data_IF_555963796723
#
_entry.id   IF_555963796723
#
_cell.length_a   1.000
_cell.length_b   1.000
_cell.length_c   1.000
_cell.angle_alpha   90.00
_cell.angle_beta   90.00
_cell.angle_gamma   90.00
#
_symmetry.space_group_name_H-M   'P 1'
#
loop_
_entity.id
_entity.type
_entity.pdbx_description
1 polymer ?
#
# COMPACT_ATOMS: atom_id res chain seq x y z
N UNK A 1 -27.35 2.80 2.43
CA UNK A 1 -26.71 2.91 1.28
C UNK A 1 -26.56 1.36 0.34
N UNK A 2 -27.33 1.92 -0.93
CA UNK A 2 -27.35 0.23 -1.84
C UNK A 2 -26.45 0.54 -3.38
N UNK A 3 -25.82 0.17 -3.55
CA UNK A 3 -25.06 -0.61 -4.74
C UNK A 3 -26.36 -0.29 -5.93
N UNK A 4 -25.64 0.51 -6.96
CA UNK A 4 -26.63 0.90 -8.16
C UNK A 4 -27.08 -0.50 -9.10
N UNK A 5 -28.26 -1.12 -9.73
CA UNK A 5 -28.04 -1.88 -10.04
C UNK A 5 -27.49 -1.88 -11.33
N UNK A 6 -27.41 -1.10 -11.91
CA UNK A 6 -26.40 -0.60 -13.58
C UNK A 6 -24.87 -1.51 -12.69
N UNK A 7 -24.33 -1.38 -11.49
CA UNK A 7 -23.17 -1.88 -11.41
C UNK A 7 -23.13 -3.11 -11.01
N UNK A 8 -24.41 -3.88 -11.28
CA UNK A 8 -24.73 -5.70 -11.03
C UNK A 8 -23.90 -6.14 -11.40
N UNK A 9 -22.65 -7.07 -11.78
CA UNK A 9 -22.12 -7.45 -12.64
C UNK A 9 -20.53 -6.81 -13.49
N UNK A 10 -20.69 -5.45 -13.05
CA UNK A 10 -19.08 -4.79 -13.25
C UNK A 10 -18.39 -5.29 -12.13
N UNK A 11 -16.92 -4.97 -12.62
CA UNK A 11 -15.58 -4.50 -12.57
C UNK A 11 -15.32 -3.24 -12.18
N UNK A 12 -15.04 -2.85 -10.85
CA UNK A 12 -14.35 -1.21 -11.12
C UNK A 12 -12.72 -2.06 -11.01
N UNK A 13 -11.83 -1.15 -11.45
CA UNK A 13 -10.38 -1.33 -11.97
C UNK A 13 -9.43 -0.23 -11.17
N UNK A 14 -10.09 0.42 -10.16
CA UNK A 14 -9.42 1.83 -9.23
C UNK A 14 -9.04 0.41 -8.55
N UNK A 15 -7.67 1.02 -7.54
CA UNK A 15 -7.05 0.12 -6.88
C UNK A 15 -7.53 0.63 -5.28
N UNK A 16 -7.59 -0.14 -4.44
CA UNK A 16 -7.58 -0.25 -3.00
C UNK A 16 -6.74 -0.91 -1.92
N UNK A 17 -6.66 -0.73 -0.94
CA UNK A 17 -5.77 -1.48 0.01
C UNK A 17 -6.29 -1.44 1.41
N UNK A 18 -5.80 -2.60 2.36
CA UNK A 18 -6.52 -2.95 3.44
C UNK A 18 -7.44 -1.93 4.15
N UNK A 19 -6.62 -0.45 4.86
CA UNK A 19 -6.94 0.50 5.61
C UNK A 19 -8.46 1.05 5.24
N UNK A 20 -8.38 1.08 3.48
CA UNK A 20 -9.98 1.70 2.94
C UNK A 20 -11.31 1.31 3.76
N UNK A 21 -10.85 -0.76 4.38
CA UNK A 21 -12.27 -1.05 4.94
C UNK A 21 -12.42 -0.67 5.74
N UNK A 22 -11.64 0.18 6.63
CA UNK A 22 -11.75 0.56 8.18
C UNK A 22 -12.69 2.27 7.75
N UNK A 23 -11.84 2.85 6.63
CA UNK A 23 -12.60 4.38 6.08
C UNK A 23 -13.81 4.42 6.17
N UNK A 24 -14.36 2.67 5.03
CA UNK A 24 -15.60 2.69 4.30
C UNK A 24 -16.30 2.43 5.44
N UNK A 25 -16.00 1.13 6.71
CA UNK A 25 -16.83 0.83 7.71
C UNK A 25 -17.75 2.54 8.59
N UNK A 26 -16.27 2.54 8.82
CA UNK A 26 -17.08 4.62 9.45
C UNK A 26 -18.10 5.32 8.63
N UNK A 27 -17.50 5.53 7.53
CA UNK A 27 -18.51 6.64 6.32
C UNK A 27 -19.97 5.77 6.19
N UNK A 28 -19.88 4.71 6.34
CA UNK A 28 -20.77 3.60 5.77
C UNK A 28 -22.29 3.49 7.13
N UNK A 29 -21.48 3.54 8.44
CA UNK A 29 -21.94 3.35 9.41
C UNK A 29 -22.76 4.80 9.98
N UNK A 30 -21.61 6.08 9.78
CA UNK A 30 -21.89 7.10 10.28
C UNK A 30 -21.80 7.31 11.92
N UNK A 31 -20.39 5.93 12.02
CA UNK A 31 -20.29 6.28 13.56
C UNK A 31 -18.86 7.31 13.35
N UNK A 32 -18.17 7.68 14.41
CA UNK A 32 -17.31 8.99 15.01
C UNK A 32 -16.30 7.67 15.00
N UNK A 33 -15.14 7.98 14.99
CA UNK A 33 -13.99 7.21 14.83
C UNK A 33 -13.49 7.86 16.02
N UNK A 34 -12.73 7.18 16.95
CA UNK A 34 -12.33 7.00 18.34
C UNK A 34 -11.30 8.45 17.60
N UNK A 35 -10.84 9.67 19.23
CA UNK A 35 -9.70 10.52 19.04
C UNK A 35 -8.48 10.41 19.19
N UNK A 36 -8.60 9.04 20.56
CA UNK A 36 -7.87 8.78 21.66
C UNK A 36 -6.84 7.33 21.06
N UNK A 37 -6.89 6.97 19.61
CA UNK A 37 -6.38 6.10 18.89
C UNK A 37 -5.51 6.39 17.68
N UNK A 38 -4.53 6.03 16.71
CA UNK A 38 -4.39 6.82 16.19
C UNK A 38 -5.22 7.10 15.04
N UNK A 39 -5.19 8.15 14.32
CA UNK A 39 -5.77 8.43 12.88
C UNK A 39 -6.66 7.15 12.19
N UNK A 40 -7.28 7.39 11.92
CA UNK A 40 -8.40 6.08 10.28
C UNK A 40 -6.94 6.41 9.70
N UNK A 41 -6.70 4.82 9.08
CA UNK A 41 -6.06 5.75 7.45
C UNK A 41 -6.84 4.61 5.97
N UNK A 42 -6.58 5.43 4.93
CA UNK A 42 -7.52 4.94 4.34
C UNK A 42 -8.80 5.62 3.68
N UNK A 43 -9.30 5.13 2.79
CA UNK A 43 -10.54 6.61 1.99
C UNK A 43 -11.39 5.66 1.83
N UNK A 44 -12.83 6.28 1.76
CA UNK A 44 -14.07 5.23 1.82
C UNK A 44 -13.89 4.90 0.33
N UNK A 45 -14.54 3.73 0.11
CA UNK A 45 -15.01 2.71 -1.05
C UNK A 45 -16.29 3.34 -1.38
N UNK A 46 -17.36 3.95 -0.70
CA UNK A 46 -18.66 4.24 -0.75
C UNK A 46 -18.71 4.89 -2.19
N UNK A 47 -17.95 5.55 -2.62
CA UNK A 47 -18.24 6.67 -3.85
C UNK A 47 -18.00 5.45 -5.11
N UNK A 48 -16.92 4.48 -5.24
CA UNK A 48 -17.01 3.54 -6.18
C UNK A 48 -18.32 2.61 -6.15
N UNK A 49 -18.64 1.43 -4.53
CA UNK A 49 -19.79 1.46 -4.62
C UNK A 49 -21.10 1.88 -5.22
N UNK A 50 -21.28 3.17 -4.87
CA UNK A 50 -22.16 4.20 -5.71
C UNK A 50 -22.15 4.41 -7.32
N UNK A 51 -20.99 3.69 -7.83
CA UNK A 51 -20.89 3.42 -9.18
C UNK A 51 -19.98 4.97 -9.37
N UNK A 52 -19.19 5.23 -8.58
CA UNK A 52 -17.67 6.22 -9.21
C UNK A 52 -17.13 5.87 -9.99
N UNK A 53 -16.29 6.42 -10.53
CA UNK A 53 -14.94 6.17 -11.63
C UNK A 53 -13.86 6.51 -10.94
N UNK A 54 -14.05 7.57 -10.19
CA UNK A 54 -12.44 8.60 -9.79
C UNK A 54 -11.39 7.82 -8.73
N UNK A 55 -10.27 8.09 -9.05
CA UNK A 55 -9.27 7.48 -7.94
C UNK A 55 -9.99 6.93 -6.71
N UNK A 56 -9.77 6.27 -5.66
CA UNK A 56 -9.88 6.45 -4.21
C UNK A 56 -8.70 7.16 -3.46
N UNK A 57 -7.51 7.04 -4.12
CA UNK A 57 -6.51 7.35 -3.63
C UNK A 57 -6.20 8.45 -4.79
N UNK A 58 -5.55 9.49 -4.76
CA UNK A 58 -4.97 10.55 -5.56
C UNK A 58 -3.82 11.14 -4.85
N UNK A 59 -3.28 10.41 -3.67
CA UNK A 59 -2.28 9.90 -3.25
C UNK A 59 -1.60 8.95 -3.04
N UNK A 60 -0.51 8.51 -2.91
CA UNK A 60 0.38 7.62 -3.33
C UNK A 60 0.22 7.00 -1.77
N UNK A 61 -0.40 5.24 -1.87
CA UNK A 61 -0.17 4.04 -1.09
C UNK A 61 1.37 3.38 -0.69
N UNK A 62 1.29 3.11 0.68
CA UNK A 62 2.96 2.52 1.15
C UNK A 62 2.81 1.13 1.49
N UNK A 63 3.72 0.36 1.55
CA UNK A 63 4.07 -0.87 2.18
C UNK A 63 5.88 -1.03 2.62
N UNK A 64 5.51 -1.54 3.82
CA UNK A 64 6.44 -2.11 4.35
C UNK A 64 6.50 -3.34 4.52
N UNK A 65 7.41 -4.56 4.60
CA UNK A 65 7.05 -5.64 4.98
C UNK A 65 8.08 -6.35 4.86
N UNK A 66 9.26 -6.18 6.31
CA UNK A 66 10.26 -7.20 6.28
C UNK A 66 11.48 -6.79 6.15
N UNK A 67 11.82 -5.47 5.52
CA UNK A 67 12.77 -4.64 4.64
C UNK A 67 12.75 -4.45 3.29
N UNK A 68 11.21 -5.21 2.85
CA UNK A 68 10.94 -5.03 1.56
C UNK A 68 10.22 -3.75 1.62
N UNK A 69 10.29 -2.95 0.83
CA UNK A 69 9.39 -1.85 0.30
C UNK A 69 9.08 -1.71 -1.01
N UNK A 70 7.54 -1.18 -0.58
CA UNK A 70 7.09 -0.69 -1.97
C UNK A 70 6.08 0.44 -1.50
N UNK A 71 5.84 1.23 -3.11
CA UNK A 71 4.73 3.14 -3.11
C UNK A 71 3.97 2.17 -4.60
N UNK A 72 2.43 3.05 -4.40
CA UNK A 72 1.47 2.81 -5.61
C UNK A 72 1.43 4.53 -5.85
N UNK A 73 1.50 4.82 -6.96
CA UNK A 73 0.86 6.31 -7.20
C UNK A 73 0.39 6.45 -8.48
N UNK A 74 -1.02 6.05 -8.61
CA UNK A 74 -1.53 6.01 -10.03
C UNK A 74 -1.46 5.19 -10.82
N UNK A 75 -0.48 5.10 -11.77
CA UNK A 75 0.00 3.96 -12.83
C UNK A 75 1.86 3.38 -12.18
N UNK A 76 2.13 4.11 -11.17
CA UNK A 76 3.46 4.14 -11.07
C UNK A 76 3.67 3.30 -10.06
N UNK A 77 4.87 2.06 -9.85
CA UNK A 77 4.76 1.23 -8.86
C UNK A 77 6.04 1.34 -8.76
N UNK A 78 6.87 1.73 -7.26
CA UNK A 78 8.21 1.62 -6.80
C UNK A 78 8.14 0.52 -5.75
N UNK A 79 9.27 -0.44 -5.89
CA UNK A 79 9.53 -1.59 -5.22
C UNK A 79 10.90 -1.94 -4.69
N UNK A 80 11.48 -2.46 -3.99
CA UNK A 80 12.34 -3.07 -3.51
C UNK A 80 12.22 -4.22 -2.85
N UNK A 81 13.21 -5.09 -3.04
CA UNK A 81 13.57 -6.68 -2.25
C UNK A 81 14.58 -5.28 -1.18
N UNK A 82 14.71 -6.27 0.20
CA UNK A 82 15.86 -6.05 1.09
C UNK A 82 16.94 -5.67 0.55
N UNK A 83 17.64 -4.53 0.64
CA UNK A 83 18.77 -4.59 0.78
C UNK A 83 19.54 -4.47 -1.23
N UNK A 84 18.02 -4.53 -1.95
CA UNK A 84 18.64 -4.55 -3.50
C UNK A 84 18.39 -2.84 -3.96
N UNK A 85 18.56 -2.69 -5.31
CA UNK A 85 18.29 -1.53 -5.60
C UNK A 85 16.66 -1.17 -6.18
N UNK A 86 16.42 0.09 -5.92
CA UNK A 86 14.79 0.14 -6.01
C UNK A 86 14.34 0.23 -7.61
N UNK A 87 13.21 -0.54 -8.02
CA UNK A 87 12.98 -0.81 -9.17
C UNK A 87 11.44 -0.22 -9.45
N UNK A 88 11.60 0.31 -10.54
CA UNK A 88 10.24 1.44 -10.94
C UNK A 88 9.19 0.80 -12.24
N UNK A 89 8.14 0.53 -12.03
CA UNK A 89 7.01 -0.14 -13.44
C UNK A 89 5.53 0.43 -12.98
N UNK A 90 5.63 0.45 -14.67
CA UNK A 90 4.16 1.46 -15.35
C UNK A 90 3.26 -0.05 -15.20
N UNK A 91 1.95 -0.15 -14.08
CA UNK A 91 1.45 -1.06 -13.68
C UNK A 91 0.05 -1.50 -14.44
N UNK A 92 -0.22 -0.22 -14.92
CA UNK A 92 -1.11 -0.27 -16.35
C UNK A 92 -0.76 -0.57 -17.65
N UNK A 93 0.63 -0.76 -17.87
CA UNK A 93 1.03 -2.06 -19.33
C UNK A 93 1.83 -2.82 -18.83
N UNK A 94 2.02 -3.06 -17.76
CA UNK A 94 3.30 -4.05 -16.89
C UNK A 94 2.90 -4.58 -15.93
N UNK A 95 1.39 -5.25 -15.69
CA UNK A 95 0.47 -5.64 -14.45
C UNK A 95 2.14 -6.76 -13.65
N UNK A 96 2.69 -7.54 -14.56
CA UNK A 96 3.35 -8.59 -14.05
C UNK A 96 4.88 -7.98 -13.71
N UNK A 97 5.32 -6.80 -13.46
CA UNK A 97 6.36 -6.06 -13.35
C UNK A 97 7.79 -6.50 -13.77
N UNK A 98 7.90 -6.60 -15.13
CA UNK A 98 8.80 -7.54 -15.78
C UNK A 98 9.74 -6.64 -16.19
N UNK A 99 9.31 -5.13 -16.64
CA UNK A 99 10.49 -4.12 -17.55
C UNK A 99 10.37 -3.13 -16.42
N UNK A 100 11.67 -3.75 -15.93
CA UNK A 100 12.29 -2.35 -14.68
C UNK A 100 12.74 -0.51 -15.86
N UNK A 101 11.73 0.09 -15.11
CA UNK A 101 12.23 1.59 -15.61
C UNK A 101 12.69 2.67 -14.97
N UNK A 102 13.14 1.68 -13.60
CA UNK A 102 14.16 2.89 -13.00
C UNK A 102 15.51 3.88 -13.59
N UNK A 103 15.85 3.05 -14.82
CA UNK A 103 17.01 4.09 -15.25
C UNK A 103 16.69 4.94 -16.09
N UNK A 104 15.39 4.80 -17.15
CA UNK A 104 15.11 5.33 -17.79
C UNK A 104 14.05 6.62 -17.22
N UNK A 105 13.63 6.37 -16.21
CA UNK A 105 13.07 7.30 -15.68
C UNK A 105 13.03 7.62 -14.06
N UNK A 106 14.41 8.29 -13.89
CA UNK A 106 15.10 7.84 -12.75
C UNK A 106 14.97 9.46 -12.06
N UNK A 107 14.19 10.19 -12.37
CA UNK A 107 13.53 11.37 -11.96
C UNK A 107 12.14 11.22 -10.86
N UNK A 108 11.52 10.22 -11.91
CA UNK A 108 9.96 9.53 -11.34
C UNK A 108 10.44 8.38 -10.24
N UNK A 109 11.57 8.12 -10.19
CA UNK A 109 11.95 6.91 -9.43
C UNK A 109 12.24 7.67 -7.83
N UNK A 110 13.12 9.01 -8.10
CA UNK A 110 13.81 9.65 -6.91
C UNK A 110 13.17 10.49 -6.55
N UNK A 111 11.85 10.78 -7.22
CA UNK A 111 10.59 11.48 -6.40
C UNK A 111 9.85 10.56 -5.41
N UNK A 112 9.37 9.26 -6.35
CA UNK A 112 8.91 8.42 -5.38
C UNK A 112 9.71 7.76 -4.74
N UNK A 113 11.17 7.42 -4.59
CA UNK A 113 12.08 6.85 -3.23
C UNK A 113 12.08 8.10 -1.83
N UNK A 114 12.18 9.41 -2.11
CA UNK A 114 11.99 10.06 -1.36
C UNK A 114 10.18 10.39 -0.28
N UNK A 115 9.67 10.46 -1.11
CA UNK A 115 8.32 10.15 -0.72
C UNK A 115 7.97 8.95 0.12
N UNK A 116 8.83 7.90 -0.37
CA UNK A 116 8.98 6.71 0.39
C UNK A 116 9.21 6.76 1.74
N UNK A 117 10.16 7.58 1.69
CA UNK A 117 11.59 7.84 2.68
C UNK A 117 10.90 8.15 4.01
N UNK A 118 9.95 9.87 3.28
CA UNK A 118 9.30 10.82 4.40
C UNK A 118 8.44 10.07 5.02
N UNK A 119 7.49 9.47 4.10
CA UNK A 119 6.51 8.07 5.02
C UNK A 119 6.69 7.18 6.25
N UNK A 120 7.75 6.46 5.28
CA UNK A 120 8.77 5.70 6.52
C UNK A 120 9.40 6.22 7.67
N UNK A 121 9.83 7.42 7.39
CA UNK A 121 10.06 8.31 8.84
C UNK A 121 9.00 8.63 9.50
N UNK A 122 8.09 8.98 9.28
CA UNK A 122 6.76 9.66 9.53
C UNK A 122 5.95 8.44 10.41
N UNK A 123 6.25 7.25 9.93
CA UNK A 123 5.46 6.22 10.68
C UNK A 123 6.38 5.40 11.45
N UNK A 124 7.78 6.15 11.65
CA UNK A 124 8.56 4.78 12.95
C UNK A 124 8.92 3.91 11.82
N UNK A 125 8.65 3.63 10.53
CA UNK A 125 9.26 2.10 9.87
C UNK A 125 10.72 2.34 10.41
N UNK A 126 10.68 0.98 11.64
CA UNK A 126 11.78 0.50 11.91
C UNK A 126 12.97 -0.03 10.58
N UNK A 127 14.28 0.19 10.60
CA UNK A 127 14.92 -0.48 9.11
C UNK A 127 15.78 -1.18 10.34
N UNK A 128 15.17 -2.37 11.26
CA UNK A 128 16.31 -3.84 12.00
C UNK A 128 16.50 -4.19 10.37
N UNK A 129 17.85 -4.62 11.30
CA UNK A 129 18.36 -6.06 10.12
C UNK A 129 17.04 -7.08 10.27
N UNK A 130 16.84 -7.35 9.14
CA UNK A 130 15.04 -8.65 8.27
C UNK A 130 15.24 -9.59 10.37
N UNK A 131 13.76 -9.53 10.51
CA UNK A 131 13.69 -10.57 11.17
C UNK A 131 13.32 -11.80 10.73
N UNK A 132 14.58 -12.49 10.66
CA UNK A 132 14.55 -14.04 10.17
C UNK A 132 13.56 -14.75 11.42
N UNK A 133 12.38 -14.81 10.86
CA UNK A 133 11.81 -16.13 11.97
C UNK A 133 12.29 -17.41 12.06
N UNK A 134 12.75 -18.22 11.18
CA UNK A 134 13.33 -19.47 10.87
C UNK A 134 14.41 -19.43 12.15
N UNK A 135 15.54 -18.50 11.76
CA UNK A 135 16.50 -17.87 12.92
C UNK A 135 15.90 -18.03 14.66
N UNK A 136 14.80 -16.85 14.26
CA UNK A 136 14.40 -17.04 15.74
C UNK A 136 14.04 -17.95 16.13
N UNK A 137 12.89 -18.90 15.20
CA UNK A 137 12.22 -20.44 16.09
C UNK A 137 13.58 -21.53 16.24
N UNK A 138 14.57 -21.24 15.27
CA UNK A 138 15.61 -21.94 15.66
C UNK A 138 16.54 -21.90 17.10
N UNK A 139 16.57 -20.55 17.02
CA UNK A 139 17.34 -20.42 18.89
C UNK A 139 16.42 -20.69 20.03
N UNK A 140 15.34 -20.66 19.19
CA UNK A 140 14.04 -21.12 20.68
C UNK A 140 13.96 -22.56 20.75
N UNK A 141 14.09 -23.17 19.31
CA UNK A 141 14.29 -24.83 19.62
C UNK A 141 15.94 -25.39 20.47
N UNK A 142 16.82 -24.66 20.18
CA UNK A 142 18.02 -24.71 20.64
C UNK A 142 17.94 -24.79 22.04
N UNK A 143 16.88 -23.87 22.43
CA UNK A 143 16.76 -23.11 23.99
C UNK A 143 16.25 -24.26 25.33
N UNK A 144 15.12 -25.10 24.23
CA UNK A 144 14.74 -25.86 25.40
C UNK A 144 15.11 -27.03 26.12
N UNK A 145 15.11 -27.09 26.85
CA UNK A 145 15.97 -28.03 27.58
C UNK A 145 16.14 -29.47 27.49
#
# INVERSE_FOLDING_TARGET
>A
ASIPQEQNGKLTRQFAYLPDFMATCVDLSGASYPSEIPPCVGDSLAPLLRGADQPVHAEPIYWEHEGNAAMRWGKWKLVREYEKPWELYDIDQDRTEMNNLATSHSAQRDDMVAKWEHWATEHEVAFPKRFDMYQWLKRLKEKQP
#
